data_IF_485559435016
#
_entry.id   IF_485559435016
#
_cell.length_a   1.000
_cell.length_b   1.000
_cell.length_c   1.000
_cell.angle_alpha   90.00
_cell.angle_beta   90.00
_cell.angle_gamma   90.00
#
_symmetry.space_group_name_H-M   'P 1'
#
loop_
_entity.id
_entity.type
_entity.pdbx_description
1 polymer ?
#
# COMPACT_ATOMS: atom_id res chain seq x y z
N UNK A 1 1.94 3.88 1.85
CA UNK A 1 1.73 2.40 1.21
C UNK A 1 0.57 1.74 1.18
N UNK A 2 -0.24 1.95 3.14
CA UNK A 2 -1.04 1.54 3.29
C UNK A 2 -2.44 1.97 2.66
N UNK A 3 -2.36 3.20 1.98
CA UNK A 3 -3.32 4.13 0.89
C UNK A 3 -3.33 3.54 -0.63
N UNK A 4 -2.62 2.89 -0.81
CA UNK A 4 -2.29 2.17 -1.93
C UNK A 4 -2.97 0.83 -1.73
N UNK A 5 -3.01 0.06 -0.56
CA UNK A 5 -3.16 -1.00 -0.54
C UNK A 5 -4.61 -0.84 -0.57
N UNK A 6 -5.21 -0.03 0.20
CA UNK A 6 -6.66 1.01 0.95
C UNK A 6 -7.34 0.94 -0.95
N UNK A 7 -6.30 1.60 -1.61
CA UNK A 7 -7.46 2.11 -3.08
C UNK A 7 -7.31 0.80 -3.96
N UNK A 8 -6.35 -0.23 -3.63
CA UNK A 8 -6.39 -1.41 -4.61
C UNK A 8 -7.73 -1.99 -4.42
N UNK A 9 -7.87 -1.85 -3.06
CA UNK A 9 -9.14 -2.95 -2.21
C UNK A 9 -10.29 -2.60 -2.38
N UNK A 10 -10.73 -1.10 -2.67
CA UNK A 10 -11.51 -0.19 -2.61
C UNK A 10 -11.60 -0.17 -3.94
N UNK A 11 -11.13 -0.67 -5.56
CA UNK A 11 -11.09 -0.96 -6.75
C UNK A 11 -11.20 -2.37 -7.17
N UNK A 12 -11.22 -3.71 -6.52
CA UNK A 12 -10.92 -4.52 -6.40
C UNK A 12 -11.21 -5.17 -7.65
N UNK A 13 -12.95 -4.64 -8.09
CA UNK A 13 -14.16 -5.14 -8.74
C UNK A 13 -13.51 -4.67 -10.08
N UNK A 14 -13.13 -3.66 -10.41
CA UNK A 14 -13.03 -3.07 -11.73
C UNK A 14 -11.20 -3.21 -12.30
N UNK A 15 -10.60 -3.39 -11.50
CA UNK A 15 -8.75 -3.65 -11.70
C UNK A 15 -9.05 -5.10 -11.98
N UNK A 16 -9.11 -6.08 -11.19
CA UNK A 16 -8.83 -7.78 -11.41
C UNK A 16 -9.84 -7.89 -12.50
N UNK A 17 -10.41 -7.25 -13.30
CA UNK A 17 -11.34 -7.41 -14.86
C UNK A 17 -10.33 -7.30 -15.61
N UNK A 18 -9.43 -6.66 -15.42
CA UNK A 18 -8.01 -5.99 -16.68
C UNK A 18 -6.47 -6.00 -16.34
N UNK A 19 -6.59 -6.18 -14.75
CA UNK A 19 -5.01 -5.97 -14.34
C UNK A 19 -4.92 -6.85 -13.32
N UNK A 20 -3.49 -7.09 -13.34
CA UNK A 20 -2.76 -8.19 -12.13
C UNK A 20 -2.27 -6.80 -11.48
N UNK A 21 -3.00 -6.80 -9.99
CA UNK A 21 -3.24 -6.03 -9.22
C UNK A 21 -2.14 -6.71 -7.98
N UNK A 22 -1.75 -7.99 -7.97
CA UNK A 22 -1.39 -8.26 -6.87
C UNK A 22 0.15 -8.40 -7.08
N UNK A 23 0.75 -8.00 -8.73
CA UNK A 23 2.32 -7.83 -8.76
C UNK A 23 2.62 -6.22 -7.34
N UNK A 24 1.84 -5.68 -7.66
CA UNK A 24 1.53 -4.36 -7.14
C UNK A 24 1.28 -4.36 -5.73
N UNK A 25 0.45 -5.28 -4.99
CA UNK A 25 0.62 -5.61 -3.56
C UNK A 25 1.70 -6.45 -3.22
N UNK A 26 1.98 -7.18 -3.90
CA UNK A 26 3.20 -7.82 -3.75
C UNK A 26 4.23 -7.50 -3.52
N UNK A 27 4.76 -5.91 -4.22
CA UNK A 27 5.82 -5.30 -3.93
C UNK A 27 5.62 -3.97 -2.55
N UNK A 28 4.49 -3.82 -2.59
CA UNK A 28 3.84 -3.25 -1.19
C UNK A 28 4.12 -4.10 -0.03
N UNK A 29 3.73 -5.19 0.16
CA UNK A 29 3.77 -6.44 1.13
C UNK A 29 5.55 -5.95 1.41
N UNK A 30 6.36 -6.90 0.45
CA UNK A 30 8.06 -6.98 0.73
C UNK A 30 8.21 -5.65 1.13
N UNK A 31 7.89 -4.49 0.42
CA UNK A 31 8.38 -3.17 0.95
C UNK A 31 8.47 -3.51 2.45
N UNK A 32 6.90 -3.77 3.39
CA UNK A 32 6.76 -4.20 4.64
C UNK A 32 7.96 -5.15 5.35
N UNK A 33 8.09 -6.70 4.87
CA UNK A 33 8.61 -7.51 5.18
C UNK A 33 9.98 -7.16 5.12
N UNK A 34 10.61 -6.19 4.04
CA UNK A 34 12.10 -5.56 4.42
C UNK A 34 12.04 -4.85 5.93
N UNK A 35 11.35 -4.30 5.61
CA UNK A 35 11.45 -3.08 7.13
C UNK A 35 11.03 -3.96 8.25
N UNK A 36 10.43 -5.04 8.05
CA UNK A 36 10.24 -6.27 9.52
C UNK A 36 11.41 -6.87 9.18
N UNK A 37 12.29 -7.11 8.13
CA UNK A 37 13.30 -8.24 8.64
C UNK A 37 14.87 -7.63 8.81
N UNK A 38 14.88 -6.08 8.46
CA UNK A 38 16.02 -5.58 8.48
C UNK A 38 16.36 -4.20 9.07
N UNK A 39 15.03 -3.88 9.59
CA UNK A 39 14.98 -2.59 9.86
C UNK A 39 15.66 -1.62 11.14
N UNK A 40 16.11 -2.68 11.61
CA UNK A 40 17.31 -2.89 12.72
C UNK A 40 18.50 -1.86 12.81
N UNK A 41 18.71 -2.45 10.95
CA UNK A 41 19.89 -2.15 10.12
C UNK A 41 20.04 -0.60 9.96
N UNK A 42 18.82 -0.06 9.31
CA UNK A 42 18.55 1.10 8.37
C UNK A 42 17.85 2.08 8.71
N UNK A 43 16.41 1.76 9.81
CA UNK A 43 16.17 2.87 10.59
C UNK A 43 16.63 3.41 11.43
N UNK A 44 16.41 5.19 11.77
CA UNK A 44 17.65 5.83 12.76
C UNK A 44 17.42 5.47 13.94
N UNK A 45 16.69 4.91 14.74
CA UNK A 45 16.17 4.28 16.09
C UNK A 45 15.77 3.21 16.14
N UNK A 46 16.11 3.16 17.41
CA UNK A 46 15.16 1.91 17.79
C UNK A 46 13.69 1.89 18.13
N UNK A 47 13.16 3.08 18.05
CA UNK A 47 12.43 3.24 18.83
C UNK A 47 11.14 3.62 17.19
N UNK A 48 11.75 3.80 16.44
CA UNK A 48 11.34 4.16 14.83
C UNK A 48 10.81 2.52 14.45
N UNK A 49 11.50 1.32 15.14
CA UNK A 49 11.42 -0.27 14.85
C UNK A 49 9.99 -0.44 15.59
N UNK A 50 9.70 -0.12 16.59
CA UNK A 50 8.66 -0.08 17.59
C UNK A 50 7.03 0.92 16.95
N UNK A 51 7.20 2.05 16.31
CA UNK A 51 6.64 2.77 15.62
C UNK A 51 6.33 2.33 14.54
N UNK A 52 6.51 1.51 13.32
CA UNK A 52 6.95 0.30 12.72
C UNK A 52 6.06 -0.51 12.88
N UNK A 53 5.59 -1.45 14.16
CA UNK A 53 4.97 -2.17 14.49
C UNK A 53 4.09 -1.95 14.92
N UNK A 54 3.69 -0.67 15.77
CA UNK A 54 2.38 0.10 15.91
C UNK A 54 2.02 0.47 14.82
N UNK A 55 2.24 0.87 13.81
CA UNK A 55 1.46 1.07 12.61
C UNK A 55 0.97 0.26 12.23
N UNK A 56 1.55 -0.86 12.08
CA UNK A 56 1.13 -2.36 11.71
C UNK A 56 -0.29 -2.75 12.29
N UNK A 57 0.13 -2.97 13.42
CA UNK A 57 -1.10 -3.08 14.18
C UNK A 57 -2.21 -2.02 14.34
N UNK A 58 -2.06 -0.65 14.52
CA UNK A 58 -3.27 -0.23 14.13
C UNK A 58 -3.97 0.02 12.89
N UNK A 59 -2.99 -0.39 11.47
CA UNK A 59 -3.68 -0.91 10.45
C UNK A 59 -4.09 -1.48 10.33
N UNK A 60 -4.64 -2.95 11.05
CA UNK A 60 -4.64 -4.37 10.85
C UNK A 60 -5.33 -4.62 10.11
N UNK A 61 -6.75 -4.16 9.86
CA UNK A 61 -7.72 -4.11 9.01
C UNK A 61 -7.67 -4.16 7.93
N UNK A 62 -6.53 -3.19 7.40
CA UNK A 62 -6.02 -3.19 5.89
C UNK A 62 -5.59 -4.26 5.68
N UNK A 63 -4.39 -5.24 6.21
CA UNK A 63 -4.06 -5.95 6.12
C UNK A 63 -4.72 -7.32 5.98
N UNK A 64 -6.05 -7.63 7.30
CA UNK A 64 -7.20 -8.44 6.82
C UNK A 64 -7.97 -8.59 6.25
N UNK A 65 -8.60 -7.33 5.05
CA UNK A 65 -8.88 -7.04 4.42
C UNK A 65 -8.17 -7.87 2.97
N UNK A 66 -7.09 -7.65 2.89
CA UNK A 66 -6.16 -8.17 2.14
C UNK A 66 -5.67 -9.35 1.50
N UNK A 67 -6.03 -9.33 3.26
CA UNK A 67 -5.34 -11.27 2.93
C UNK A 67 -6.80 -11.98 2.79
N UNK A 68 -8.25 -11.73 3.15
CA UNK A 68 -9.24 -12.28 2.89
C UNK A 68 -9.67 -12.44 1.24
N UNK A 69 -8.58 -10.89 0.72
CA UNK A 69 -9.26 -11.05 -0.68
C UNK A 69 -8.27 -11.87 -1.46
N UNK A 70 -6.40 -12.07 -1.05
CA UNK A 70 -5.93 -13.00 -1.54
C UNK A 70 -6.20 -14.39 -1.64
N UNK A 71 -6.69 -14.60 -0.61
CA UNK A 71 -6.87 -15.82 0.12
C UNK A 71 -8.04 -16.87 -0.67
N UNK A 72 -8.78 -15.92 -1.08
CA UNK A 72 -10.16 -16.41 -1.47
C UNK A 72 -9.76 -16.34 -3.32
N UNK A 73 -8.88 -15.51 -3.58
CA UNK A 73 -8.65 -15.48 -4.63
C UNK A 73 -7.31 -16.80 -5.24
N UNK A 74 -6.32 -17.04 -4.43
CA UNK A 74 -5.26 -18.27 -4.36
C UNK A 74 -6.40 -19.59 -4.17
N UNK A 75 -7.24 -19.73 -3.57
CA UNK A 75 -8.42 -21.15 -3.41
C UNK A 75 -9.53 -21.21 -4.53
N UNK A 76 -9.76 -20.13 -4.95
CA UNK A 76 -10.41 -20.28 -6.25
C UNK A 76 -9.77 -20.79 -7.29
N UNK A 77 -10.37 -21.64 -8.63
CA UNK A 77 -9.63 -21.72 -9.69
C UNK A 77 -9.80 -20.38 -10.75
N UNK A 78 -8.83 -20.13 -10.83
CA UNK A 78 -8.95 -18.51 -11.58
C UNK A 78 -7.38 -18.20 -12.19
N UNK A 79 -7.22 -17.37 -13.48
CA UNK A 79 -5.59 -16.94 -13.88
C UNK A 79 -4.96 -15.81 -12.69
N UNK A 80 -5.66 -15.61 -11.56
CA UNK A 80 -5.10 -14.74 -10.53
C UNK A 80 -4.23 -15.81 -9.35
N UNK A 81 -5.09 -17.05 -9.32
CA UNK A 81 -4.29 -18.42 -8.20
C UNK A 81 -2.83 -17.99 -7.78
N UNK A 82 -1.43 -18.24 -8.62
CA UNK A 82 -0.62 -18.18 -8.34
C UNK A 82 0.06 -16.46 -7.79
N UNK A 83 -0.29 -15.81 -9.01
CA UNK A 83 -0.58 -14.14 -8.23
C UNK A 83 -1.02 -13.94 -6.52
N UNK A 84 -1.92 -14.42 -6.68
CA UNK A 84 -2.58 -14.02 -5.01
C UNK A 84 -2.04 -15.03 -4.12
N UNK A 85 -1.58 -15.92 -4.59
CA UNK A 85 -0.80 -17.40 -3.32
C UNK A 85 0.29 -16.66 -2.84
N UNK A 86 1.07 -15.63 -3.90
CA UNK A 86 2.45 -15.23 -3.94
C UNK A 86 2.00 -14.25 -2.59
N UNK A 87 1.02 -13.29 -2.87
CA UNK A 87 0.74 -12.77 -2.04
C UNK A 87 0.42 -13.03 -0.49
N UNK A 88 -0.48 -13.75 -0.62
CA UNK A 88 -0.73 -15.22 0.52
C UNK A 88 0.03 -15.20 1.37
N UNK A 89 1.37 -15.35 0.78
CA UNK A 89 2.67 -16.28 1.72
C UNK A 89 3.19 -14.79 1.90
N UNK A 90 3.68 -13.68 1.25
CA UNK A 90 3.69 -12.58 1.52
C UNK A 90 3.21 -11.73 2.75
N UNK A 91 2.32 -12.21 3.00
CA UNK A 91 2.14 -11.48 4.28
C UNK A 91 2.05 -12.52 5.82
N UNK A 92 2.82 -13.24 5.87
CA UNK A 92 2.67 -14.46 6.98
C UNK A 92 3.11 -14.07 8.17
N UNK A 93 4.16 -12.65 7.98
CA UNK A 93 4.97 -12.19 9.16
C UNK A 93 3.99 -11.00 9.65
N UNK A 94 3.58 -10.30 8.57
CA UNK A 94 2.42 -9.21 9.21
C UNK A 94 1.32 -9.61 9.84
N UNK A 95 0.87 -10.87 9.36
CA UNK A 95 0.20 -11.22 10.28
C UNK A 95 0.19 -12.38 11.35
N UNK A 96 1.71 -12.47 11.39
CA UNK A 96 2.13 -12.98 12.88
C UNK A 96 2.32 -12.01 13.89
N UNK A 97 2.72 -10.55 13.62
CA UNK A 97 2.50 -9.40 14.26
C UNK A 97 1.35 -8.77 14.88
N UNK A 98 0.36 -8.90 13.69
CA UNK A 98 -1.26 -8.95 14.10
C UNK A 98 -1.72 -9.54 15.00
N UNK A 99 -1.69 -11.13 14.79
CA UNK A 99 -2.25 -12.26 15.87
C UNK A 99 -1.49 -12.07 16.97
N UNK A 100 -0.28 -11.38 17.34
CA UNK A 100 0.83 -11.37 18.43
C UNK A 100 0.36 -10.58 19.47
N UNK A 101 -0.16 -8.98 18.82
CA UNK A 101 -0.01 -8.33 19.53
C UNK A 101 -1.80 -8.20 19.98
N UNK A 102 -2.45 -8.03 18.88
CA UNK A 102 -3.87 -7.78 19.29
C UNK A 102 -4.10 -8.48 20.25
N UNK A 103 -4.17 -9.65 21.00
CA UNK A 103 -4.96 -10.38 22.01
C UNK A 103 -3.97 -9.87 23.79
N UNK A 104 -2.73 -9.84 23.14
CA UNK A 104 -2.10 -8.81 24.27
C UNK A 104 -2.84 -7.39 24.76
N UNK A 105 -2.90 -7.02 23.66
CA UNK A 105 -3.65 -5.17 23.15
C UNK A 105 -5.25 -5.50 24.17
N UNK A 106 -5.37 -6.36 23.94
CA UNK A 106 -6.98 -6.20 24.75
C UNK A 106 -6.79 -7.08 25.88
N UNK A 107 -5.84 -7.77 26.27
CA UNK A 107 -5.52 -8.10 27.50
C UNK A 107 -4.87 -6.81 28.57
N UNK A 108 -4.33 -6.40 27.94
CA UNK A 108 -3.95 -5.00 28.55
C UNK A 108 -4.82 -4.17 29.09
N UNK A 109 -5.77 -3.55 28.44
CA UNK A 109 -7.30 -3.07 27.96
C UNK A 109 -7.79 -3.63 29.25
N UNK A 110 -7.88 -4.68 29.43
CA UNK A 110 -9.09 -5.39 29.84
C UNK A 110 -8.42 -5.02 31.56
N UNK A 111 -7.11 -5.51 32.02
CA UNK A 111 -5.97 -5.55 33.39
C UNK A 111 -6.81 -4.34 33.77
N UNK A 112 -6.13 -3.41 32.59
CA UNK A 112 -6.13 -2.10 33.23
C UNK A 112 -8.09 -1.26 33.32
N UNK A 113 -8.86 -2.23 32.74
CA UNK A 113 -10.01 -1.62 33.19
C UNK A 113 -10.18 0.17 32.07
N UNK A 114 -9.55 -0.20 31.15
CA UNK A 114 -9.03 1.25 29.83
C UNK A 114 -9.86 0.22 28.45
N UNK A 115 -11.22 1.25 27.83
CA UNK A 115 -11.53 0.91 26.86
C UNK A 115 -10.87 1.09 25.70
N UNK A 116 -9.90 2.33 25.35
CA UNK A 116 -9.12 2.53 24.65
C UNK A 116 -7.58 3.14 24.32
N UNK A 117 -6.72 2.59 24.28
CA UNK A 117 -5.37 2.34 24.62
C UNK A 117 -4.77 3.98 23.85
N UNK A 118 -3.89 4.16 24.56
CA UNK A 118 -3.19 5.56 24.28
C UNK A 118 -1.75 4.99 22.83
N UNK A 119 -1.20 5.67 22.08
CA UNK A 119 -0.07 5.14 21.71
C UNK A 119 0.92 4.90 22.45
N UNK A 120 1.26 5.18 23.19
CA UNK A 120 2.32 5.40 24.08
C UNK A 120 1.63 3.98 25.12
N UNK A 121 0.81 3.74 25.31
CA UNK A 121 0.43 2.53 25.91
C UNK A 121 0.71 1.36 24.99
N UNK A 122 0.19 1.02 23.98
CA UNK A 122 0.37 0.18 22.97
C UNK A 122 2.23 0.24 22.82
N UNK A 123 2.69 0.79 22.51
CA UNK A 123 4.16 0.90 22.28
C UNK A 123 4.73 0.09 23.33
N UNK A 124 4.19 0.59 24.72
CA UNK A 124 4.53 -0.33 26.06
C UNK A 124 4.33 -1.64 26.04
N UNK A 125 3.16 -2.01 25.51
CA UNK A 125 2.90 -3.00 25.19
C UNK A 125 3.95 -4.03 23.88
N UNK A 126 3.84 -3.02 23.30
CA UNK A 126 4.90 -3.90 21.79
C UNK A 126 6.39 -4.41 22.38
N UNK A 127 7.10 -2.90 22.58
CA UNK A 127 8.33 -3.40 23.51
C UNK A 127 8.50 -4.53 24.80
N UNK A 128 7.48 -4.45 25.63
CA UNK A 128 7.51 -5.51 26.75
C UNK A 128 7.44 -7.02 25.89
N UNK A 129 7.01 -7.53 24.61
CA UNK A 129 6.65 -8.61 24.39
C UNK A 129 7.41 -8.80 23.00
N UNK A 130 8.68 -8.39 22.55
CA UNK A 130 9.28 -8.59 21.17
C UNK A 130 9.99 -9.88 21.25
N UNK A 131 10.18 -10.31 22.75
CA UNK A 131 11.08 -11.81 22.84
C UNK A 131 10.10 -13.01 22.77
N UNK A 132 8.90 -12.90 23.02
CA UNK A 132 7.40 -13.96 22.46
C UNK A 132 7.22 -13.90 21.03
N UNK A 133 7.44 -12.53 20.30
CA UNK A 133 7.29 -13.15 18.62
C UNK A 133 8.30 -14.20 18.02
N UNK A 134 7.22 -15.01 17.39
CA UNK A 134 8.09 -15.39 16.26
C UNK A 134 7.96 -14.56 14.85
N UNK A 135 8.73 -14.58 14.03
CA UNK A 135 9.14 -14.52 12.81
C UNK A 135 9.36 -15.43 11.64
N UNK A 136 8.72 -15.33 10.55
CA UNK A 136 9.64 -16.37 9.46
C UNK A 136 10.78 -15.82 8.85
N UNK A 137 11.58 -16.43 8.64
CA UNK A 137 12.83 -15.75 7.75
C UNK A 137 12.21 -15.60 6.21
N UNK A 138 12.05 -14.69 5.61
CA UNK A 138 11.20 -14.03 4.41
C UNK A 138 12.59 -14.30 3.20
N UNK A 139 12.25 -15.35 2.30
CA UNK A 139 12.70 -15.02 1.18
C UNK A 139 12.80 -14.06 -0.02
N UNK A 140 14.29 -13.87 -0.48
CA UNK A 140 13.99 -12.92 -1.74
C UNK A 140 14.12 -11.83 -1.18
N UNK A 141 13.78 -10.88 -0.40
CA UNK A 141 14.19 -9.75 0.17
C UNK A 141 15.28 -8.97 -0.62
N UNK A 142 16.48 -9.56 -0.72
CA UNK A 142 17.44 -8.79 -1.52
C UNK A 142 17.45 -9.01 -2.85
N UNK A 143 16.28 -9.40 -3.31
CA UNK A 143 16.55 -9.81 -4.81
C UNK A 143 15.68 -8.54 -5.47
N UNK A 144 15.98 -7.22 -5.76
CA UNK A 144 15.76 -6.06 -6.10
C UNK A 144 15.99 -5.88 -7.85
N UNK A 145 15.35 -5.10 -8.54
CA UNK A 145 15.68 -4.48 -9.81
C UNK A 145 16.84 -3.64 -9.77
N UNK A 146 18.18 -4.14 -10.40
CA UNK A 146 19.07 -2.76 -10.63
C UNK A 146 18.96 -2.00 -11.49
N UNK A 147 19.08 -0.67 -11.07
CA UNK A 147 19.06 0.56 -11.76
C UNK A 147 19.32 0.51 -13.04
N UNK A 148 18.26 0.97 -13.99
CA UNK A 148 19.02 1.11 -15.29
C UNK A 148 18.21 2.26 -15.48
N UNK A 149 18.89 2.78 -16.36
CA UNK A 149 19.05 4.59 -17.20
C UNK A 149 17.39 4.24 -18.15
N UNK A 150 17.48 3.30 -19.00
CA UNK A 150 16.28 3.17 -19.50
C UNK A 150 15.45 2.07 -18.52
N UNK A 151 14.73 2.65 -18.05
CA UNK A 151 13.45 2.11 -17.40
C UNK A 151 12.47 1.63 -17.95
N UNK A 152 11.78 0.45 -17.74
CA UNK A 152 11.04 -0.41 -18.47
C UNK A 152 9.64 0.49 -18.63
N UNK A 153 9.16 1.20 -18.08
CA UNK A 153 8.48 2.56 -17.91
C UNK A 153 8.46 3.46 -18.88
N UNK A 154 9.84 3.95 -19.41
CA UNK A 154 10.06 4.81 -19.81
C UNK A 154 8.75 5.19 -21.20
N UNK A 155 8.69 4.66 -22.31
CA UNK A 155 7.14 4.47 -22.88
C UNK A 155 6.21 4.93 -22.60
N UNK A 156 5.73 4.33 -21.43
CA UNK A 156 4.11 5.13 -21.08
C UNK A 156 4.77 6.25 -20.39
N UNK A 157 5.25 6.78 -19.67
CA UNK A 157 5.54 7.68 -19.45
C UNK A 157 5.53 9.32 -20.47
N UNK A 158 6.51 8.77 -21.70
CA UNK A 158 6.45 9.28 -22.75
C UNK A 158 4.90 9.46 -23.35
N UNK A 159 4.19 8.75 -22.99
CA UNK A 159 3.04 8.72 -24.23
C UNK A 159 2.05 9.33 -23.21
N UNK A 160 2.23 8.86 -21.86
CA UNK A 160 1.47 9.63 -20.83
C UNK A 160 1.41 11.87 -20.96
N UNK A 161 2.47 11.65 -21.16
CA UNK A 161 3.12 13.18 -21.49
C UNK A 161 2.74 13.96 -22.49
N UNK A 162 3.08 12.80 -23.56
CA UNK A 162 2.33 12.95 -24.99
C UNK A 162 0.57 13.19 -25.15
N UNK A 163 0.12 12.54 -24.20
CA UNK A 163 -1.54 12.48 -24.19
C UNK A 163 -2.03 13.85 -23.36
N UNK A 164 -1.53 14.03 -22.30
CA UNK A 164 -1.70 15.60 -21.41
C UNK A 164 -1.30 16.45 -22.18
N UNK A 165 -0.22 16.24 -23.11
CA UNK A 165 0.10 18.02 -23.85
C UNK A 165 -1.04 17.77 -25.18
N UNK A 166 -1.41 17.05 -25.43
CA UNK A 166 -2.27 17.11 -26.57
C UNK A 166 -3.71 17.52 -25.88
N UNK A 167 -4.04 16.75 -24.50
CA UNK A 167 -5.43 17.05 -23.98
C UNK A 167 -5.54 18.77 -23.72
N UNK A 168 -4.30 19.47 -22.89
CA UNK A 168 -4.10 20.60 -22.63
C UNK A 168 -4.20 21.61 -23.92
N UNK A 169 -3.28 21.45 -24.38
CA UNK A 169 -3.32 22.16 -26.00
C UNK A 169 -4.93 22.44 -26.26
N UNK A 170 -5.09 20.89 -27.13
CA UNK A 170 -6.97 21.20 -27.17
C UNK A 170 -7.94 21.67 -26.08
N UNK A 171 -7.93 21.95 -25.06
CA UNK A 171 -8.20 22.42 -24.07
C UNK A 171 -8.39 24.19 -24.26
N UNK A 172 -6.66 24.33 -23.94
CA UNK A 172 -6.74 25.66 -24.44
C UNK A 172 -7.28 26.33 -25.56
N UNK A 173 -7.04 26.24 -26.62
CA UNK A 173 -7.51 26.31 -28.14
C UNK A 173 -8.70 26.67 -28.39
N UNK A 174 -9.51 25.55 -27.46
CA UNK A 174 -10.87 25.78 -27.52
C UNK A 174 -11.30 26.89 -26.39
N UNK A 175 -10.93 26.88 -25.56
CA UNK A 175 -10.82 28.43 -24.28
C UNK A 175 -10.91 29.88 -25.44
N UNK A 176 -10.01 29.65 -26.30
CA UNK A 176 -9.45 31.17 -26.53
C UNK A 176 -10.16 31.22 -28.13
N UNK A 177 -10.67 30.00 -28.65
CA UNK A 177 -11.73 30.34 -29.96
C UNK A 177 -12.71 31.15 -28.96
N UNK A 178 -13.31 30.31 -28.02
CA UNK A 178 -14.48 30.76 -27.45
C UNK A 178 -14.94 32.08 -26.85
N UNK A 179 -13.45 32.75 -26.74
CA UNK A 179 -13.26 34.00 -25.82
C UNK A 179 -13.17 34.73 -26.98
N UNK A 180 -12.49 34.95 -28.21
CA UNK A 180 -12.26 35.51 -29.51
C UNK A 180 -14.34 35.67 -29.92
N UNK A 181 -14.69 34.77 -29.76
CA UNK A 181 -15.98 34.73 -30.26
C UNK A 181 -17.19 35.67 -29.24
N UNK A 182 -16.83 35.83 -28.01
CA UNK A 182 -17.66 36.47 -27.32
C UNK A 182 -17.04 37.84 -27.51
N UNK A 183 -15.59 38.32 -27.59
CA UNK A 183 -15.13 39.79 -28.05
C UNK A 183 -16.03 40.09 -29.27
N UNK A 184 -15.93 39.60 -29.59
CA UNK A 184 -16.61 39.62 -31.87
C UNK A 184 -18.14 40.23 -31.18
N UNK A 185 -18.75 39.12 -30.92
CA UNK A 185 -19.83 39.78 -30.12
C UNK A 185 -19.97 41.19 -29.75
N UNK A 186 -19.51 40.94 -28.33
CA UNK A 186 -19.11 42.22 -27.86
C UNK A 186 -18.87 43.61 -29.24
N UNK A 187 -17.99 43.41 -29.62
CA UNK A 187 -17.53 44.71 -31.05
C UNK A 187 -18.84 45.17 -31.43
N UNK A 188 -19.94 43.88 -32.12
CA UNK A 188 -20.84 44.50 -32.22
C UNK A 188 -22.42 45.34 -31.89
N UNK A 189 -21.59 45.46 -30.02
CA UNK A 189 -22.92 46.10 -29.96
C UNK A 189 -22.46 47.73 -29.86
N UNK A 190 -21.12 47.55 -30.28
CA UNK A 190 -20.93 49.56 -30.36
C UNK A 190 -21.55 50.09 -31.74
#
# INVERSE_FOLDING_TARGET
LINLLKFLMSNETVLLAKHNIFTLALMVVNLFNMFITYGDTFLPTPSSYDELYYEIIRMHQNFDNLYSMVLRLSTNAGQWKEPASKVTHALVNIRAIINHFNPKIESYAAVNHISQLSEEQVLEVVRANYDTLTLKLQDGLDQYERYSEQHKEAAFFKDLVRSISINVRRNLAFNTLSQEVLLKEFSTIS
#
